data_IF_914935797906
#
_entry.id   IF_914935797906
#
_cell.length_a   1.000
_cell.length_b   1.000
_cell.length_c   1.000
_cell.angle_alpha   90.00
_cell.angle_beta   90.00
_cell.angle_gamma   90.00
#
_symmetry.space_group_name_H-M   'P 1'
#
loop_
_entity.id
_entity.type
_entity.pdbx_description
1 polymer ?
#
# COMPACT_ATOMS: atom_id res chain seq x y z
N UNK A 1 -12.06 23.05 -8.41
CA UNK A 1 -13.90 23.18 -7.50
C UNK A 1 -13.50 22.63 -6.54
N UNK A 2 -13.94 23.18 -5.38
CA UNK A 2 -13.13 22.36 -3.98
C UNK A 2 -14.42 21.78 -3.37
N UNK A 3 -13.90 20.42 -3.10
CA UNK A 3 -14.51 18.84 -3.03
C UNK A 3 -15.64 18.78 -1.89
N UNK A 4 -16.31 18.17 -1.89
CA UNK A 4 -17.88 18.44 -1.51
C UNK A 4 -17.70 17.55 0.23
N UNK A 5 -18.34 17.35 1.01
CA UNK A 5 -18.03 17.53 2.34
C UNK A 5 -17.63 15.99 3.05
N UNK A 6 -17.62 14.82 1.92
CA UNK A 6 -17.38 13.25 2.36
C UNK A 6 -15.73 13.46 1.40
N UNK A 7 -15.65 14.22 0.03
CA UNK A 7 -14.74 14.08 -0.50
C UNK A 7 -13.39 14.75 0.42
N UNK A 8 -13.17 15.92 1.11
CA UNK A 8 -12.74 15.96 2.16
C UNK A 8 -12.38 15.63 3.24
N UNK A 9 -12.94 14.71 3.73
CA UNK A 9 -12.31 13.84 4.62
C UNK A 9 -11.72 12.65 3.99
N UNK A 10 -11.88 11.71 2.84
CA UNK A 10 -10.59 11.27 2.44
C UNK A 10 -9.42 11.59 1.78
N UNK A 11 -9.97 13.23 1.11
CA UNK A 11 -8.80 13.95 1.12
C UNK A 11 -7.28 14.25 2.32
N UNK A 12 -8.29 14.29 2.95
CA UNK A 12 -7.77 14.39 4.93
C UNK A 12 -7.03 13.32 5.39
N UNK A 13 -7.71 12.50 4.90
CA UNK A 13 -7.61 10.95 5.71
C UNK A 13 -5.99 10.40 4.48
N UNK A 14 -6.32 10.83 3.19
CA UNK A 14 -4.84 10.42 2.55
C UNK A 14 -3.63 11.27 2.85
N UNK A 15 -3.62 12.71 3.18
CA UNK A 15 -2.45 13.40 3.58
C UNK A 15 -1.87 12.77 4.83
N UNK A 16 -2.86 12.27 6.01
CA UNK A 16 -2.71 11.56 7.05
C UNK A 16 -1.54 10.33 6.36
N UNK A 17 -2.21 9.59 5.81
CA UNK A 17 -1.18 8.29 5.47
C UNK A 17 0.06 8.70 4.91
N UNK A 18 -0.33 10.15 3.70
CA UNK A 18 0.85 10.03 2.91
C UNK A 18 2.12 10.83 3.76
N UNK A 19 1.84 11.37 5.13
CA UNK A 19 2.48 12.00 6.12
C UNK A 19 3.19 10.65 6.78
N UNK A 20 2.56 9.65 7.04
CA UNK A 20 2.75 8.38 8.32
C UNK A 20 3.80 7.67 7.66
N UNK A 21 3.29 7.16 6.51
CA UNK A 21 4.16 6.48 5.38
C UNK A 21 5.27 7.24 4.97
N UNK A 22 5.89 8.53 4.85
CA UNK A 22 6.65 9.67 4.74
C UNK A 22 8.10 9.12 5.65
N UNK A 23 6.85 9.13 7.17
CA UNK A 23 7.82 8.91 8.59
C UNK A 23 8.14 7.62 8.42
N UNK A 24 7.45 6.31 7.87
CA UNK A 24 7.86 5.21 8.27
C UNK A 24 9.16 4.72 7.01
N UNK A 25 9.00 5.44 5.66
CA UNK A 25 10.21 5.51 4.90
C UNK A 25 11.47 5.51 5.23
N UNK A 26 11.19 7.07 5.97
CA UNK A 26 12.59 8.11 6.78
C UNK A 26 13.08 7.05 7.92
N UNK A 27 12.61 6.84 8.79
CA UNK A 27 13.11 5.56 10.38
C UNK A 27 13.44 4.52 9.53
N UNK A 28 12.95 4.19 8.73
CA UNK A 28 13.86 2.82 8.10
C UNK A 28 15.15 3.54 7.39
N UNK A 29 15.16 4.55 6.38
CA UNK A 29 16.29 4.72 6.02
C UNK A 29 17.37 5.12 7.16
N UNK A 30 16.92 5.58 8.06
CA UNK A 30 17.94 6.47 9.03
C UNK A 30 18.59 5.35 10.15
N UNK A 31 17.60 3.99 9.89
CA UNK A 31 18.24 3.52 10.68
C UNK A 31 18.71 2.08 10.83
N UNK A 32 18.47 1.70 9.31
CA UNK A 32 18.82 0.42 8.71
C UNK A 32 19.27 0.17 7.72
N UNK A 33 19.70 -1.09 7.27
CA UNK A 33 20.29 -1.62 5.59
C UNK A 33 19.71 -1.02 4.64
N UNK A 34 20.38 -0.14 3.91
CA UNK A 34 19.13 0.10 2.74
C UNK A 34 19.50 -1.47 1.50
N UNK A 35 20.06 -2.21 1.90
CA UNK A 35 20.18 -3.09 0.72
C UNK A 35 19.03 -4.53 1.18
N UNK A 36 18.27 -5.28 -0.01
CA UNK A 36 17.99 -6.40 0.12
C UNK A 36 16.76 -5.52 0.83
N UNK A 37 16.08 -6.80 2.00
CA UNK A 37 14.68 -6.47 2.86
C UNK A 37 14.70 -4.84 3.26
N UNK A 38 15.20 -4.35 3.74
CA UNK A 38 15.37 -2.77 4.17
C UNK A 38 15.13 -2.00 3.22
N UNK A 39 15.37 -2.27 1.76
CA UNK A 39 15.40 -1.18 1.02
C UNK A 39 14.05 -1.33 0.24
N UNK A 40 13.77 -2.46 -0.05
CA UNK A 40 12.45 -3.11 -0.24
C UNK A 40 11.17 -2.45 0.31
N UNK A 41 11.57 -2.42 1.54
CA UNK A 41 10.69 -2.00 2.38
C UNK A 41 10.46 -0.06 2.75
N UNK A 42 11.67 0.34 2.66
CA UNK A 42 12.14 1.79 2.25
C UNK A 42 10.68 1.75 1.02
N UNK A 43 11.21 1.57 -0.11
CA UNK A 43 10.24 1.81 -1.43
C UNK A 43 8.77 1.50 -1.56
N UNK A 44 8.67 0.23 -0.79
CA UNK A 44 7.01 0.01 -0.13
C UNK A 44 6.17 1.47 0.39
N UNK A 45 6.44 1.93 1.41
CA UNK A 45 6.37 2.64 2.40
C UNK A 45 6.39 4.47 1.99
N UNK A 46 7.79 4.38 0.54
CA UNK A 46 7.55 5.73 -0.17
C UNK A 46 6.59 5.12 -1.28
N UNK A 47 6.55 4.38 -2.03
CA UNK A 47 5.31 4.32 -2.89
C UNK A 47 4.04 4.32 -2.39
N UNK A 48 3.90 4.29 -0.63
CA UNK A 48 2.47 4.16 -0.42
C UNK A 48 2.49 5.37 0.37
N UNK A 49 3.08 6.30 0.86
CA UNK A 49 3.28 7.84 0.62
C UNK A 49 2.99 8.43 -0.79
N UNK A 50 3.70 8.31 -1.86
CA UNK A 50 3.19 8.97 -2.90
C UNK A 50 1.60 8.87 -3.50
N UNK A 51 1.04 7.50 -3.16
CA UNK A 51 -0.04 7.15 -3.76
C UNK A 51 -0.91 7.68 -3.09
N UNK A 52 -0.72 8.28 -1.30
CA UNK A 52 -1.74 9.18 -0.96
C UNK A 52 -1.47 10.51 -1.10
N UNK A 53 -0.63 10.79 -1.06
CA UNK A 53 -0.21 12.22 -1.55
C UNK A 53 -0.83 12.68 -2.80
N UNK A 54 -0.83 11.67 -3.81
CA UNK A 54 -1.64 12.01 -5.01
C UNK A 54 -3.20 12.26 -5.36
N UNK A 55 -3.41 11.14 -4.38
CA UNK A 55 -4.69 10.70 -3.79
C UNK A 55 -5.74 11.67 -3.17
N UNK A 56 -4.43 12.56 -2.03
CA UNK A 56 -5.49 13.41 -1.38
C UNK A 56 -5.40 14.54 -2.43
N UNK A 57 -4.31 15.10 -3.51
CA UNK A 57 -4.42 15.63 -3.79
C UNK A 57 -5.66 15.89 -5.12
N UNK A 58 -5.79 14.65 -5.38
CA UNK A 58 -6.75 14.78 -6.25
C UNK A 58 -8.18 14.62 -5.36
N UNK A 59 -8.54 13.59 -4.93
CA UNK A 59 -9.50 14.44 -3.92
C UNK A 59 -10.60 15.86 -3.52
N UNK A 60 -9.11 16.13 -2.27
CA UNK A 60 -9.58 17.57 -2.17
C UNK A 60 -9.38 18.63 -3.14
N UNK A 61 -8.83 18.45 -4.71
CA UNK A 61 -7.96 19.70 -5.63
C UNK A 61 -8.87 19.39 -6.94
N UNK A 62 -8.86 17.98 -6.78
CA UNK A 62 -9.36 17.69 -8.67
C UNK A 62 -10.34 17.44 -8.46
N UNK A 63 -11.06 17.22 -7.84
CA UNK A 63 -12.43 16.18 -7.67
C UNK A 63 -13.14 15.82 -9.17
N UNK A 64 -12.91 16.88 -9.93
CA UNK A 64 -13.71 16.83 -11.21
C UNK A 64 -13.10 15.87 -12.03
N UNK A 65 -13.99 14.56 -12.15
CA UNK A 65 -13.68 13.64 -13.27
C UNK A 65 -13.78 14.06 -14.40
N UNK A 66 -14.05 15.17 -14.90
CA UNK A 66 -14.33 15.55 -16.34
C UNK A 66 -13.06 15.96 -17.00
N UNK A 67 -12.48 16.91 -15.89
CA UNK A 67 -11.24 17.24 -16.25
C UNK A 67 -9.89 16.35 -16.45
N UNK A 68 -8.72 16.62 -17.20
CA UNK A 68 -7.56 16.40 -17.24
C UNK A 68 -6.81 16.11 -16.54
N UNK A 69 -6.95 17.40 -15.78
CA UNK A 69 -6.12 17.46 -14.70
C UNK A 69 -6.57 16.26 -13.42
N UNK A 70 -7.73 15.74 -13.53
CA UNK A 70 -7.95 14.91 -12.59
C UNK A 70 -7.26 13.35 -12.95
N UNK A 71 -7.46 13.11 -14.19
CA UNK A 71 -7.62 12.10 -14.82
C UNK A 71 -6.11 12.06 -15.09
N UNK A 72 -4.80 13.03 -15.24
CA UNK A 72 -3.36 12.72 -15.03
C UNK A 72 -2.92 12.28 -13.20
N UNK A 73 -3.44 13.22 -12.56
CA UNK A 73 -3.44 12.90 -11.33
C UNK A 73 -3.89 11.47 -11.01
N UNK A 74 -4.94 10.96 -11.23
CA UNK A 74 -5.94 9.46 -10.95
C UNK A 74 -4.69 8.92 -11.75
N UNK A 75 -4.42 8.85 -12.93
CA UNK A 75 -3.47 7.70 -13.39
C UNK A 75 -2.16 7.62 -12.66
N UNK A 76 -1.53 9.24 -12.29
CA UNK A 76 0.04 8.84 -11.37
C UNK A 76 -0.83 7.97 -10.16
N UNK A 77 -1.52 8.36 -9.11
CA UNK A 77 -1.73 7.62 -8.33
C UNK A 77 -2.09 5.76 -8.42
N UNK A 78 -2.63 5.82 -9.66
CA UNK A 78 -2.67 4.00 -9.52
C UNK A 78 -1.39 4.10 -9.95
N UNK A 79 -0.51 4.64 -10.63
CA UNK A 79 0.36 4.16 -10.76
C UNK A 79 1.65 4.39 -9.91
N UNK A 80 1.56 4.54 -8.66
CA UNK A 80 2.29 4.58 -7.33
C UNK A 80 1.63 3.49 -6.51
N UNK A 81 -0.01 3.26 -6.67
CA UNK A 81 -0.24 2.03 -6.06
C UNK A 81 0.59 0.95 -6.13
N UNK A 82 0.25 0.89 -8.17
CA UNK A 82 1.23 -0.47 -8.85
C UNK A 82 2.35 -0.66 -7.79
N UNK A 83 3.49 0.39 -7.70
CA UNK A 83 4.72 0.69 -7.75
C UNK A 83 4.69 0.03 -6.08
N UNK A 84 3.63 0.28 -5.12
CA UNK A 84 3.56 -0.33 -3.87
C UNK A 84 3.31 -2.12 -4.19
N UNK A 85 2.31 -2.72 -4.84
CA UNK A 85 1.97 -3.68 -4.98
C UNK A 85 3.48 -4.30 -5.78
N UNK A 86 4.09 -3.79 -6.73
CA UNK A 86 4.78 -4.64 -6.77
C UNK A 86 6.27 -4.84 -5.79
N UNK A 87 6.57 -3.51 -4.83
CA UNK A 87 7.04 -3.77 -3.93
C UNK A 87 7.08 -4.57 -2.76
N UNK A 88 5.43 -5.43 -2.79
CA UNK A 88 4.56 -6.22 -1.72
C UNK A 88 5.22 -7.56 -2.18
N UNK A 89 5.08 -7.63 -3.78
CA UNK A 89 5.47 -9.19 -4.65
C UNK A 89 7.24 -9.15 -3.82
N UNK A 90 7.66 -8.08 -3.99
CA UNK A 90 9.20 -8.26 -3.90
C UNK A 90 9.59 -8.35 -2.49
N UNK A 91 8.96 -8.28 -1.49
CA UNK A 91 8.96 -7.95 0.05
C UNK A 91 8.56 -9.26 0.52
N UNK A 92 7.67 -9.86 -0.41
CA UNK A 92 7.04 -11.29 -0.26
C UNK A 92 8.08 -13.10 -0.53
N UNK A 93 8.49 -12.12 -1.73
CA UNK A 93 9.54 -13.41 -2.58
C UNK A 93 10.88 -13.32 -1.52
N UNK A 94 10.91 -12.16 -0.94
CA UNK A 94 12.89 -12.13 -0.13
C UNK A 94 12.33 -12.68 1.45
N UNK A 95 10.68 -12.62 1.80
CA UNK A 95 10.68 -12.99 2.91
C UNK A 95 10.07 -14.84 3.24
N UNK A 96 9.99 -14.93 1.98
CA UNK A 96 9.83 -16.84 1.46
C UNK A 96 10.91 -17.31 0.93
N UNK A 97 12.07 -16.33 0.69
CA UNK A 97 13.39 -16.77 0.12
C UNK A 97 13.50 -17.75 -0.72
N UNK A 98 11.99 -17.62 -1.57
CA UNK A 98 12.08 -17.61 -3.74
C UNK A 98 13.30 -17.07 -4.25
N UNK A 99 13.60 -17.92 -5.31
CA UNK A 99 14.66 -17.59 -6.24
C UNK A 99 14.17 -16.36 -6.77
N UNK A 100 15.31 -15.26 -6.99
CA UNK A 100 15.10 -14.13 -8.20
C UNK A 100 14.43 -14.15 -9.24
N UNK A 101 13.95 -14.82 -9.68
CA UNK A 101 13.36 -15.19 -11.31
C UNK A 101 11.85 -14.76 -11.04
N UNK A 102 10.95 -14.86 -9.73
CA UNK A 102 10.27 -14.69 -9.62
C UNK A 102 9.92 -13.13 -9.50
N UNK A 103 11.04 -12.37 -9.42
CA UNK A 103 10.91 -10.84 -9.03
C UNK A 103 10.38 -10.13 -10.38
N UNK A 104 10.93 -10.66 -12.09
CA UNK A 104 10.43 -10.39 -13.07
C UNK A 104 9.58 -11.21 -13.33
N UNK A 105 8.51 -12.29 -12.85
CA UNK A 105 7.09 -12.64 -12.71
C UNK A 105 6.56 -11.38 -12.40
N UNK A 106 6.90 -11.00 -11.30
CA UNK A 106 6.11 -9.07 -10.41
C UNK A 106 5.94 -8.19 -11.71
N UNK A 107 7.34 -8.23 -12.10
CA UNK A 107 7.77 -7.03 -12.94
C UNK A 107 6.96 -7.04 -14.19
N UNK A 108 6.68 -8.29 -14.62
CA UNK A 108 5.86 -8.61 -15.84
C UNK A 108 4.15 -8.84 -15.47
N UNK A 109 3.36 -9.06 -14.42
CA UNK A 109 2.68 -8.77 -14.18
C UNK A 109 2.28 -6.85 -13.62
N UNK A 110 3.30 -6.33 -12.87
CA UNK A 110 3.29 -4.69 -13.08
C UNK A 110 3.05 -4.16 -14.18
N UNK A 111 3.74 -4.63 -15.30
CA UNK A 111 4.04 -4.12 -16.64
C UNK A 111 2.16 -3.73 -17.25
N UNK A 112 2.03 -5.59 -16.94
CA UNK A 112 0.57 -5.64 -17.63
C UNK A 112 -0.18 -4.63 -16.94
N UNK A 113 -0.06 -4.46 -15.94
CA UNK A 113 -0.88 -3.65 -14.85
C UNK A 113 -1.05 -1.90 -15.61
N UNK A 114 0.61 -1.78 -15.76
CA UNK A 114 0.68 -0.71 -16.18
C UNK A 114 -0.18 0.07 -17.58
N UNK A 115 -0.33 -1.18 -18.72
CA UNK A 115 -0.76 -1.32 -19.79
C UNK A 115 -2.09 -1.20 -19.44
N UNK A 116 -2.80 -1.80 -18.66
CA UNK A 116 -4.16 -1.74 -18.66
C UNK A 116 -4.50 -0.06 -18.14
N UNK A 117 -3.99 0.51 -17.35
CA UNK A 117 -4.37 1.82 -16.61
C UNK A 117 -4.10 3.15 -17.46
N UNK A 118 -3.25 2.88 -19.09
CA UNK A 118 -3.37 4.00 -20.27
C UNK A 118 -4.01 3.24 -21.17
N UNK A 119 -4.62 2.38 -21.16
CA UNK A 119 -5.01 2.09 -22.73
C UNK A 119 -6.43 0.85 -22.55
N UNK A 120 -6.61 0.78 -21.15
CA UNK A 120 -7.91 -0.32 -20.88
C UNK A 120 -9.16 0.99 -20.27
N UNK A 121 -8.18 0.63 -19.20
CA UNK A 121 -8.98 1.24 -17.86
C UNK A 121 -8.65 2.01 -16.56
N UNK A 122 -8.89 3.39 -16.21
CA UNK A 122 -8.46 4.02 -14.63
C UNK A 122 -9.47 3.43 -13.78
N UNK A 123 -9.62 2.87 -13.75
CA UNK A 123 -11.24 2.07 -12.77
C UNK A 123 -10.04 1.39 -11.56
N UNK A 124 -10.67 1.87 -10.25
CA UNK A 124 -9.56 1.12 -8.89
C UNK A 124 -9.90 0.36 -8.85
N UNK A 125 -10.38 -1.03 -9.51
CA UNK A 125 -10.40 -2.04 -9.33
C UNK A 125 -9.44 -3.00 -9.93
N UNK A 126 -8.77 -1.96 -10.85
CA UNK A 126 -7.50 -2.65 -11.86
C UNK A 126 -6.40 -2.93 -10.80
N UNK A 127 -6.37 -1.35 -9.89
CA UNK A 127 -5.08 -1.62 -9.00
C UNK A 127 -5.84 -3.16 -7.91
N UNK A 128 -6.82 -2.67 -7.13
CA UNK A 128 -7.25 -3.91 -6.49
C UNK A 128 -6.75 -5.34 -6.74
N UNK A 129 -7.14 -5.78 -8.55
CA UNK A 129 -6.83 -7.07 -8.95
C UNK A 129 -5.37 -7.35 -9.13
N UNK A 130 -4.63 -6.12 -8.87
CA UNK A 130 -2.67 -6.57 -8.91
C UNK A 130 -2.68 -6.39 -7.83
N UNK A 131 -3.04 -5.63 -6.75
CA UNK A 131 -2.14 -5.22 -5.39
C UNK A 131 -2.86 -6.02 -4.21
N UNK A 132 -4.29 -6.90 -4.76
CA UNK A 132 -4.59 -7.58 -3.90
C UNK A 132 -4.18 -9.14 -3.87
N UNK A 133 -3.66 -9.78 -4.99
CA UNK A 133 -2.44 -10.73 -4.65
C UNK A 133 -1.34 -10.56 -3.82
N UNK A 134 -0.78 -9.50 -4.18
CA UNK A 134 0.48 -9.10 -3.44
C UNK A 134 0.53 -8.97 -1.86
N UNK A 135 -0.36 -8.62 -1.49
CA UNK A 135 -0.80 -7.97 -0.07
C UNK A 135 -1.20 -9.44 0.61
N UNK A 136 -1.63 -10.36 -0.36
CA UNK A 136 -2.25 -12.19 0.17
C UNK A 136 -0.59 -12.71 0.67
N UNK A 137 -0.05 -12.51 -0.74
CA UNK A 137 1.60 -13.13 -0.79
C UNK A 137 2.24 -12.87 0.19
N UNK A 138 2.13 -11.18 0.61
CA UNK A 138 3.21 -10.64 1.72
C UNK A 138 2.46 -11.20 3.00
N UNK A 139 1.32 -11.33 3.36
CA UNK A 139 0.13 -12.32 4.28
C UNK A 139 1.03 -13.56 4.72
N UNK A 140 0.88 -14.49 3.72
CA UNK A 140 1.45 -15.58 3.59
C UNK A 140 3.28 -15.43 3.99
N UNK A 141 3.80 -14.60 3.53
CA UNK A 141 5.14 -14.64 3.79
C UNK A 141 5.47 -14.65 4.67
N UNK A 142 4.78 -13.49 5.66
CA UNK A 142 4.85 -13.48 6.89
C UNK A 142 4.33 -14.50 8.21
N UNK A 143 3.33 -15.37 7.60
CA UNK A 143 3.20 -16.35 8.37
C UNK A 143 4.17 -17.26 8.51
N UNK A 144 4.69 -17.88 6.98
CA UNK A 144 5.47 -18.64 6.88
C UNK A 144 6.90 -18.52 7.83
N UNK A 145 6.61 -17.12 7.49
CA UNK A 145 8.52 -16.62 8.17
C UNK A 145 8.25 -17.09 10.11
N UNK A 146 6.85 -16.35 10.54
CA UNK A 146 6.54 -16.88 11.66
C UNK A 146 6.48 -18.15 12.29
N UNK A 147 5.77 -19.10 11.21
CA UNK A 147 6.63 -20.44 11.44
C UNK A 147 7.33 -21.23 11.57
N UNK A 148 8.41 -20.01 10.69
CA UNK A 148 9.88 -20.78 10.39
C UNK A 148 10.95 -20.51 11.58
N UNK A 149 10.60 -18.79 12.27
CA UNK A 149 11.13 -18.42 13.43
C UNK A 149 10.73 -17.57 14.77
N UNK A 150 8.98 -17.86 14.92
CA UNK A 150 8.16 -17.74 15.97
C UNK A 150 8.46 -16.22 16.50
N UNK A 151 9.05 -15.12 15.97
CA UNK A 151 9.43 -13.84 15.90
C UNK A 151 7.96 -13.37 15.92
N UNK A 152 7.78 -12.64 17.59
CA UNK A 152 6.56 -11.58 16.99
C UNK A 152 6.23 -10.62 16.10
N UNK A 153 7.46 -10.18 15.60
CA UNK A 153 7.63 -9.22 14.44
C UNK A 153 6.95 -9.72 13.14
N UNK A 154 7.28 -10.87 13.22
CA UNK A 154 6.58 -11.72 11.67
C UNK A 154 5.23 -12.31 11.85
N UNK A 155 5.04 -12.50 12.89
CA UNK A 155 3.16 -12.74 13.23
C UNK A 155 2.29 -11.36 13.19
N UNK A 156 3.13 -10.00 13.80
CA UNK A 156 2.50 -9.06 13.76
C UNK A 156 2.33 -8.29 12.17
N UNK A 157 3.22 -8.70 11.77
CA UNK A 157 3.17 -8.51 10.29
C UNK A 157 2.19 -9.19 9.21
N UNK A 158 2.09 -10.78 9.67
CA UNK A 158 0.68 -11.39 9.24
C UNK A 158 -0.66 -10.80 9.24
N UNK A 159 -0.81 -10.69 10.56
CA UNK A 159 -1.65 -9.56 11.59
C UNK A 159 -2.00 -8.47 10.55
N UNK A 160 -1.17 -7.54 10.37
CA UNK A 160 -0.86 -6.29 9.60
C UNK A 160 -1.71 -6.44 8.31
N UNK A 161 -0.94 -7.25 7.67
CA UNK A 161 -1.30 -7.85 6.35
C UNK A 161 -2.79 -7.58 6.00
N UNK A 162 -3.31 -9.44 6.85
CA UNK A 162 -4.46 -9.22 7.12
C UNK A 162 -5.81 -8.73 7.17
N UNK A 163 -4.94 -7.18 7.95
CA UNK A 163 -6.25 -6.04 8.24
C UNK A 163 -6.44 -5.33 7.25
N UNK A 164 -5.00 -4.96 6.46
CA UNK A 164 -4.94 -4.27 4.93
C UNK A 164 -6.40 -4.93 4.03
N UNK A 165 -6.14 -6.29 4.21
CA UNK A 165 -7.06 -6.97 3.21
C UNK A 165 -8.83 -6.87 3.78
N UNK A 166 -8.95 -6.98 4.88
CA UNK A 166 -10.32 -6.41 5.61
C UNK A 166 -10.30 -4.71 5.28
N UNK A 167 -9.43 -3.60 5.18
CA UNK A 167 -9.73 -2.60 4.69
C UNK A 167 -10.08 -2.64 3.33
N UNK A 168 -9.40 -3.68 2.19
CA UNK A 168 -9.85 -3.46 1.22
C UNK A 168 -11.29 -3.88 0.75
N UNK A 169 -11.54 -5.25 1.74
CA UNK A 169 -12.79 -5.06 1.91
C UNK A 169 -14.00 -4.61 2.17
N UNK A 170 -13.54 -3.90 3.33
CA UNK A 170 -14.74 -2.71 3.76
C UNK A 170 -14.76 -1.43 2.50
N UNK A 171 -14.01 -1.18 1.49
CA UNK A 171 -13.83 0.21 0.44
C UNK A 171 -14.68 -0.42 -0.46
N UNK A 172 -14.53 -1.97 -1.03
CA UNK A 172 -14.70 -2.63 -1.83
C UNK A 172 -16.44 -3.04 -1.86
N UNK A 173 -16.96 -2.91 -0.41
CA UNK A 173 -18.61 -3.43 -0.46
C UNK A 173 -19.24 -2.08 -0.36
N UNK A 174 -19.14 -0.42 -0.66
CA UNK A 174 -19.49 0.44 -0.08
C UNK A 174 -20.15 0.62 0.87
N UNK A 175 -19.41 -0.07 2.17
CA UNK A 175 -20.25 0.05 3.62
C UNK A 175 -20.06 1.57 3.96
N UNK A 176 -20.47 2.07 4.79
CA UNK A 176 -20.14 3.32 5.34
C UNK A 176 -21.00 3.62 7.08
N UNK A 177 -19.48 3.86 7.42
CA UNK A 177 -19.35 3.97 9.15
C UNK A 177 -20.86 5.25 9.21
N UNK A 178 -20.44 6.71 8.79
CA UNK A 178 -20.84 8.27 8.38
C UNK A 178 -21.08 8.34 6.92
N UNK A 179 -22.31 8.72 6.42
CA UNK A 179 -22.28 8.88 4.81
C UNK A 179 -21.20 10.13 4.31
N UNK A 180 -21.10 11.11 5.50
CA UNK A 180 -20.40 12.67 5.04
C UNK A 180 -18.89 12.44 5.82
N UNK A 181 -18.41 12.09 7.08
CA UNK A 181 -17.49 12.07 7.86
C UNK A 181 -16.23 10.84 7.69
N UNK A 182 -17.19 9.60 7.70
CA UNK A 182 -16.57 8.15 7.76
C UNK A 182 -17.37 7.37 6.64
N UNK A 183 -17.08 7.28 5.42
CA UNK A 183 -17.42 6.86 4.45
C UNK A 183 -16.49 5.94 4.31
N UNK A 184 -16.95 4.56 2.98
CA UNK A 184 -15.75 3.47 2.69
C UNK A 184 -14.67 3.45 2.72
N UNK A 185 -14.42 4.92 1.88
CA UNK A 185 -12.76 5.54 2.09
C UNK A 185 -12.23 5.84 2.71
N UNK A 186 -13.00 6.51 3.90
CA UNK A 186 -12.31 7.06 4.66
C UNK A 186 -12.00 5.84 6.10
N UNK A 187 -13.10 5.36 6.01
CA UNK A 187 -12.86 4.04 7.24
C UNK A 187 -11.74 2.76 6.53
N UNK A 188 -11.80 2.81 5.37
CA UNK A 188 -10.61 1.98 4.37
C UNK A 188 -9.04 2.84 4.96
N UNK A 189 -8.90 4.43 4.69
CA UNK A 189 -7.88 4.88 5.34
C UNK A 189 -7.39 4.28 6.41
N UNK A 190 -8.46 5.00 7.53
CA UNK A 190 -8.12 4.18 9.15
C UNK A 190 -7.98 2.91 9.29
N UNK A 191 -8.06 2.06 8.83
CA UNK A 191 -7.66 0.50 8.85
C UNK A 191 -6.39 0.52 7.96
N UNK A 192 -5.90 1.24 7.11
CA UNK A 192 -4.50 0.97 6.14
C UNK A 192 -4.10 1.93 6.78
N UNK A 193 -3.94 3.40 7.81
CA UNK A 193 -3.00 3.54 9.13
C UNK A 193 -2.75 2.78 9.58
N UNK A 194 -3.25 2.04 10.58
CA UNK A 194 -2.77 0.62 11.52
C UNK A 194 -2.47 -0.46 10.89
N UNK A 195 -3.20 -0.88 9.65
CA UNK A 195 -2.45 -2.14 8.91
C UNK A 195 -0.77 -1.48 8.41
N UNK A 196 -0.20 0.12 8.26
CA UNK A 196 0.82 0.49 7.67
C UNK A 196 1.66 0.57 8.82
N UNK A 197 0.87 0.79 10.24
CA UNK A 197 2.27 1.04 11.15
C UNK A 197 2.61 -0.03 11.47
N UNK A 198 1.36 -1.42 11.45
CA UNK A 198 1.41 -2.74 12.19
C UNK A 198 2.86 -3.21 11.11
N UNK A 199 2.46 -3.37 9.96
CA UNK A 199 3.77 -3.59 8.89
C UNK A 199 5.61 -2.95 9.38
N UNK A 200 5.02 -1.89 9.40
CA UNK A 200 6.21 -1.11 9.38
C UNK A 200 7.04 -1.38 10.89
N UNK A 201 6.66 -1.47 12.29
CA UNK A 201 6.88 -2.40 13.22
C UNK A 201 7.64 -3.75 12.74
N UNK A 202 6.77 -4.52 11.63
CA UNK A 202 6.96 -5.74 11.88
C UNK A 202 8.37 -5.97 11.16
N UNK A 203 8.85 -4.85 9.78
CA UNK A 203 9.62 -5.18 8.93
C UNK A 203 10.75 -4.56 9.90
N UNK A 204 10.63 -3.39 10.74
CA UNK A 204 11.90 -2.98 11.56
C UNK A 204 12.46 -4.22 12.71
N UNK A 205 11.36 -4.92 13.00
CA UNK A 205 11.71 -6.73 13.88
C UNK A 205 12.12 -7.35 13.16
N UNK A 206 12.10 -7.65 11.84
CA UNK A 206 12.98 -8.32 11.21
C UNK A 206 13.86 -7.93 10.70
N UNK A 207 14.29 -6.79 10.70
CA UNK A 207 15.58 -6.17 10.11
C UNK A 207 16.83 -6.48 11.62
N UNK A 208 15.79 -6.51 12.95
CA UNK A 208 16.71 -6.20 14.13
C UNK A 208 17.33 -7.39 14.52
N UNK A 209 16.47 -8.91 14.20
CA UNK A 209 16.91 -10.10 14.26
C UNK A 209 17.42 -10.57 13.20
N UNK A 210 17.98 -10.02 12.51
CA UNK A 210 18.95 -10.63 11.50
C UNK A 210 20.66 -11.13 12.28
N UNK A 211 20.86 -10.84 13.65
CA UNK A 211 22.00 -10.86 14.19
C UNK A 211 22.21 -11.64 15.53
N UNK A 212 21.37 -12.44 15.48
CA UNK A 212 21.51 -14.03 16.34
C UNK A 212 21.13 -15.13 15.31
#
# INVERSE_FOLDING_TARGET
MIANGAERFVSLSDFFIAAECAVFAFLLYSGMARKGLGGWAIAFFASASLSALLGGVTHGFFADESTAAHRALWTATMLAIGLGGLTAYVLSIKLLRLCGSWVWLAVLAWLVYVWDIFFISDDFRAAVAFYLPAVILLAVAFLVRYMRSREGAALLGAAAAMLGLLGAYVQQSGWNLHPLYFNHNTVYHLIQAVSFYGLFVAFRGCLLHRHT
#
